data_IF_971872492325
#
_entry.id   IF_971872492325
#
_cell.length_a   1.000
_cell.length_b   1.000
_cell.length_c   1.000
_cell.angle_alpha   90.00
_cell.angle_beta   90.00
_cell.angle_gamma   90.00
#
_symmetry.space_group_name_H-M   'P 1'
#
loop_
_entity.id
_entity.type
_entity.pdbx_description
1 polymer ?
#
# COMPACT_ATOMS: atom_id res chain seq x y z
N UNK A 1 -53.61 -27.11 -44.62
CA UNK A 1 -52.35 -28.14 -43.08
C UNK A 1 -50.90 -27.38 -43.48
N UNK A 2 -50.56 -27.32 -44.10
CA UNK A 2 -48.79 -27.18 -44.00
C UNK A 2 -48.51 -25.42 -44.11
N UNK A 3 -49.48 -24.87 -44.35
CA UNK A 3 -49.63 -22.99 -44.00
C UNK A 3 -49.80 -22.95 -42.93
N UNK A 4 -50.46 -23.27 -42.01
CA UNK A 4 -50.77 -23.39 -40.60
C UNK A 4 -50.16 -23.34 -40.08
N UNK A 5 -48.94 -24.78 -40.24
CA UNK A 5 -48.02 -24.89 -39.51
C UNK A 5 -47.00 -23.93 -39.63
N UNK A 6 -46.75 -23.72 -40.03
CA UNK A 6 -45.74 -22.45 -40.90
C UNK A 6 -46.19 -21.30 -39.87
N UNK A 7 -47.54 -20.57 -40.19
CA UNK A 7 -47.80 -19.41 -39.39
C UNK A 7 -47.39 -19.92 -37.50
N UNK A 8 -47.76 -21.30 -37.08
CA UNK A 8 -47.93 -21.59 -35.78
C UNK A 8 -46.32 -21.77 -35.43
N UNK A 9 -45.41 -21.76 -36.64
CA UNK A 9 -43.88 -21.82 -36.44
C UNK A 9 -43.23 -21.08 -36.18
N UNK A 10 -43.92 -19.57 -36.73
CA UNK A 10 -43.52 -18.08 -36.82
C UNK A 10 -43.67 -17.33 -35.40
N UNK A 11 -45.44 -17.77 -35.17
CA UNK A 11 -45.79 -16.99 -33.89
C UNK A 11 -44.91 -18.16 -32.29
N UNK A 12 -44.53 -19.10 -32.94
CA UNK A 12 -43.74 -19.90 -31.57
C UNK A 12 -42.38 -19.00 -31.12
N UNK A 13 -42.02 -18.68 -32.62
CA UNK A 13 -40.56 -17.84 -32.61
C UNK A 13 -40.14 -16.18 -32.15
N UNK A 14 -41.83 -16.03 -32.32
CA UNK A 14 -41.98 -14.84 -31.78
C UNK A 14 -42.27 -14.74 -30.00
N UNK A 15 -42.58 -15.41 -29.54
CA UNK A 15 -42.62 -15.92 -28.08
C UNK A 15 -41.26 -16.30 -27.36
N UNK A 16 -40.01 -16.59 -28.33
CA UNK A 16 -39.04 -17.40 -27.72
C UNK A 16 -37.94 -15.78 -27.59
N UNK A 17 -38.56 -14.56 -27.91
CA UNK A 17 -37.84 -13.39 -27.38
C UNK A 17 -38.04 -13.76 -25.72
N UNK A 18 -36.85 -13.98 -25.47
CA UNK A 18 -36.87 -14.17 -24.10
C UNK A 18 -36.29 -12.43 -23.80
N UNK A 19 -36.87 -12.47 -22.27
CA UNK A 19 -37.16 -11.10 -21.47
C UNK A 19 -35.65 -10.74 -21.80
N UNK A 20 -34.74 -9.83 -22.63
CA UNK A 20 -33.76 -8.87 -22.64
C UNK A 20 -34.27 -8.18 -21.34
N UNK A 21 -33.88 -8.94 -19.94
CA UNK A 21 -33.84 -7.56 -19.25
C UNK A 21 -32.59 -6.88 -19.91
N UNK A 22 -32.93 -5.56 -20.13
CA UNK A 22 -31.99 -4.73 -20.49
C UNK A 22 -31.72 -4.44 -18.85
N UNK A 23 -30.16 -4.93 -18.78
CA UNK A 23 -29.62 -4.81 -17.48
C UNK A 23 -29.85 -3.02 -17.41
N UNK A 24 -30.94 -2.70 -16.78
CA UNK A 24 -31.04 -1.36 -16.49
C UNK A 24 -29.81 -0.94 -15.60
N UNK A 25 -28.85 -0.63 -15.59
CA UNK A 25 -27.65 0.14 -14.91
C UNK A 25 -28.28 1.01 -14.17
N UNK A 26 -28.38 1.22 -13.17
CA UNK A 26 -28.46 2.53 -12.65
C UNK A 26 -29.68 3.31 -12.10
N UNK A 27 -31.13 2.38 -12.06
CA UNK A 27 -32.33 2.55 -11.12
C UNK A 27 -32.63 1.81 -10.08
N UNK A 28 -32.75 2.20 -8.61
CA UNK A 28 -32.88 1.28 -7.94
C UNK A 28 -34.24 0.72 -8.09
N UNK A 29 -33.98 -0.63 -7.62
CA UNK A 29 -35.69 -1.03 -7.90
C UNK A 29 -35.71 -1.64 -7.13
N UNK A 30 -37.27 -1.24 -6.65
CA UNK A 30 -37.69 -1.88 -4.83
C UNK A 30 -37.40 -2.95 -4.40
N UNK A 31 -37.19 -3.98 -5.36
CA UNK A 31 -37.05 -5.48 -4.68
C UNK A 31 -35.65 -6.13 -4.51
N UNK A 32 -34.72 -4.64 -4.89
CA UNK A 32 -33.20 -5.47 -4.38
C UNK A 32 -32.49 -4.33 -3.35
N UNK A 33 -32.59 -4.57 -2.18
CA UNK A 33 -31.62 -3.61 -1.45
C UNK A 33 -29.97 -3.36 -1.84
N UNK A 34 -29.77 -2.52 -1.98
CA UNK A 34 -28.96 -1.78 -2.89
C UNK A 34 -28.36 -0.22 -1.84
N UNK A 35 -27.24 -0.81 -1.34
CA UNK A 35 -26.49 -0.26 0.03
C UNK A 35 -25.59 1.21 -1.32
N UNK A 36 -26.12 1.12 -2.18
CA UNK A 36 -24.78 2.10 -3.18
C UNK A 36 -26.07 2.98 -4.29
N UNK A 37 -25.95 3.80 -4.62
CA UNK A 37 -26.95 4.82 -5.61
C UNK A 37 -26.54 4.15 -6.84
N UNK A 38 -25.70 3.04 -7.70
CA UNK A 38 -25.49 2.28 -8.64
C UNK A 38 -24.39 0.96 -8.24
N UNK A 39 -24.51 0.55 -9.41
CA UNK A 39 -23.42 -0.78 -9.37
C UNK A 39 -22.39 -0.53 -10.07
N UNK A 40 -21.06 -0.92 -9.07
CA UNK A 40 -19.76 -0.97 -9.51
C UNK A 40 -19.92 -2.01 -10.63
N UNK A 41 -19.60 -1.74 -11.96
CA UNK A 41 -19.96 -2.95 -12.98
C UNK A 41 -18.47 -3.11 -13.42
N UNK A 42 -17.34 -2.44 -13.58
CA UNK A 42 -16.17 -2.17 -13.88
C UNK A 42 -15.05 -2.92 -12.53
N UNK A 43 -14.59 -3.69 -12.23
CA UNK A 43 -13.74 -4.34 -11.19
C UNK A 43 -12.97 -3.48 -11.58
N UNK A 44 -12.05 -2.89 -10.70
CA UNK A 44 -10.80 -2.42 -11.18
C UNK A 44 -9.08 -3.36 -11.83
N UNK A 45 -9.28 -3.19 -13.24
CA UNK A 45 -8.26 -4.39 -13.99
C UNK A 45 -6.90 -3.24 -14.55
N UNK A 46 -6.42 -2.90 -13.35
CA UNK A 46 -5.37 -1.88 -14.30
C UNK A 46 -4.29 -2.28 -14.19
N UNK A 47 -3.34 -2.01 -15.39
CA UNK A 47 -2.13 -2.35 -15.68
C UNK A 47 -1.49 -1.45 -14.94
N UNK A 48 -0.46 -1.96 -14.35
CA UNK A 48 0.99 -0.69 -14.05
C UNK A 48 1.82 -0.49 -15.26
N UNK A 49 1.33 1.31 -14.88
CA UNK A 49 2.46 2.29 -15.76
C UNK A 49 3.77 1.69 -15.60
N UNK A 50 4.70 1.26 -16.48
CA UNK A 50 6.28 0.58 -16.34
C UNK A 50 6.82 1.92 -15.78
N UNK A 51 8.28 1.58 -15.31
CA UNK A 51 9.11 2.74 -14.63
C UNK A 51 9.38 2.85 -16.44
N UNK A 52 9.90 4.47 -16.46
CA UNK A 52 10.65 4.78 -18.10
C UNK A 52 12.11 4.13 -17.56
N UNK A 53 12.22 3.81 -19.05
CA UNK A 53 13.57 3.42 -19.40
C UNK A 53 15.05 4.02 -18.51
N UNK A 54 15.84 4.19 -17.68
CA UNK A 54 16.53 4.60 -17.59
C UNK A 54 18.20 4.41 -17.75
N UNK A 55 19.36 4.90 -18.45
CA UNK A 55 20.13 4.62 -18.24
C UNK A 55 21.13 5.04 -17.48
N UNK A 56 22.39 4.06 -17.21
CA UNK A 56 23.50 4.88 -16.04
C UNK A 56 23.86 6.04 -16.42
N UNK A 57 24.17 6.55 -17.54
CA UNK A 57 24.56 7.85 -18.05
C UNK A 57 23.93 8.74 -17.93
N UNK A 58 22.58 8.48 -17.91
CA UNK A 58 21.63 9.73 -18.29
C UNK A 58 21.13 9.89 -16.29
N UNK A 59 21.72 9.67 -15.48
CA UNK A 59 21.59 9.57 -14.11
C UNK A 59 23.10 10.86 -13.44
N UNK A 60 22.33 12.41 -13.63
CA UNK A 60 23.69 12.77 -13.68
C UNK A 60 23.97 12.86 -11.59
N UNK A 61 22.82 12.83 -11.04
CA UNK A 61 22.37 13.08 -9.01
C UNK A 61 21.61 11.70 -8.88
N UNK A 62 21.88 11.37 -7.86
CA UNK A 62 20.92 10.09 -7.36
C UNK A 62 21.00 10.17 -5.87
N UNK A 63 20.34 10.17 -5.18
CA UNK A 63 20.08 9.85 -3.43
C UNK A 63 19.28 8.96 -3.19
N UNK A 64 19.52 8.36 -2.50
CA UNK A 64 18.95 7.13 -1.55
C UNK A 64 17.96 7.64 -0.16
N UNK A 65 17.17 7.80 -0.10
CA UNK A 65 16.06 8.14 1.42
C UNK A 65 15.31 7.41 1.71
N UNK A 66 15.40 7.06 3.15
CA UNK A 66 14.25 5.99 3.70
C UNK A 66 13.48 7.27 4.44
N UNK A 67 12.11 7.20 4.13
CA UNK A 67 10.86 8.02 5.06
C UNK A 67 10.22 7.71 5.51
N UNK A 68 9.29 8.05 6.70
CA UNK A 68 8.62 7.61 7.84
C UNK A 68 7.18 7.98 7.15
N UNK A 69 6.20 7.08 6.75
CA UNK A 69 4.77 7.54 6.92
C UNK A 69 4.14 7.24 8.29
N UNK A 70 3.31 8.46 8.80
CA UNK A 70 2.57 8.09 10.04
C UNK A 70 1.30 8.04 9.88
N UNK A 71 0.64 6.62 10.35
CA UNK A 71 -0.93 6.25 9.93
C UNK A 71 -1.42 7.45 10.89
N UNK A 72 -1.26 8.02 11.70
CA UNK A 72 -2.43 8.97 12.36
C UNK A 72 -2.50 10.54 11.82
N UNK A 73 -1.58 10.86 11.38
CA UNK A 73 -1.47 11.84 9.99
C UNK A 73 -2.41 11.71 9.42
N UNK A 74 -3.68 13.02 9.23
CA UNK A 74 -4.93 12.90 8.39
C UNK A 74 -4.91 12.62 7.20
N UNK A 75 -3.52 13.05 6.48
CA UNK A 75 -3.33 12.88 4.99
C UNK A 75 -2.92 11.27 4.57
N UNK A 76 -2.94 10.70 5.74
CA UNK A 76 -2.27 9.45 5.77
C UNK A 76 -3.49 8.39 6.05
N UNK A 77 -4.15 8.84 6.82
CA UNK A 77 -6.26 8.16 6.96
C UNK A 77 -6.14 7.13 6.25
N UNK A 78 -6.23 7.27 5.09
CA UNK A 78 -6.57 6.63 3.52
C UNK A 78 -5.43 5.57 3.34
N UNK A 79 -4.81 5.32 3.88
CA UNK A 79 -4.06 4.19 4.07
C UNK A 79 -4.25 2.90 5.45
N UNK A 80 -4.79 3.71 6.51
CA UNK A 80 -4.81 3.34 7.60
C UNK A 80 -6.46 2.09 7.80
N UNK A 81 -7.81 3.26 6.91
CA UNK A 81 -8.71 3.02 6.94
C UNK A 81 -9.15 1.92 5.89
N UNK A 82 -10.27 0.87 5.97
CA UNK A 82 -11.27 0.42 6.74
C UNK A 82 -10.43 -0.05 7.70
N UNK A 83 -10.32 0.08 8.92
CA UNK A 83 -10.31 -0.97 9.95
C UNK A 83 -10.51 -2.19 10.14
N UNK A 84 -12.07 -2.56 9.22
CA UNK A 84 -12.46 -3.95 9.03
C UNK A 84 -12.85 -3.92 7.40
N UNK A 85 -11.94 -4.65 6.60
CA UNK A 85 -11.88 -4.93 5.67
C UNK A 85 -13.39 -4.81 5.18
N UNK A 86 -14.12 -4.04 4.10
CA UNK A 86 -15.40 -4.18 3.36
C UNK A 86 -15.64 -4.80 1.82
N UNK A 87 -16.14 -5.17 1.31
CA UNK A 87 -16.03 -6.27 0.24
C UNK A 87 -15.53 -5.39 -1.05
N UNK A 88 -15.34 -3.76 -0.69
CA UNK A 88 -14.95 -3.32 -1.74
C UNK A 88 -13.33 -2.34 -1.57
N UNK A 89 -13.28 -1.96 0.09
CA UNK A 89 -12.31 -1.00 0.43
C UNK A 89 -11.55 -2.35 1.43
N UNK A 90 -10.40 -2.06 1.12
CA UNK A 90 -9.29 -2.92 2.18
C UNK A 90 -8.36 -1.58 3.10
N UNK A 91 -7.42 -1.97 4.10
CA UNK A 91 -6.27 -1.14 4.54
C UNK A 91 -5.46 -1.56 3.78
N UNK A 92 -4.17 -0.76 3.88
CA UNK A 92 -3.24 -0.72 3.01
C UNK A 92 -2.35 -2.16 3.89
N UNK A 93 -2.30 -2.12 4.94
CA UNK A 93 -2.16 -3.64 6.10
C UNK A 93 -2.94 -4.67 5.07
N UNK A 94 -4.25 -4.79 4.95
CA UNK A 94 -5.02 -5.94 5.04
C UNK A 94 -4.92 -6.24 3.42
N UNK A 95 -4.61 -5.10 2.53
CA UNK A 95 -3.67 -5.67 0.88
C UNK A 95 -2.15 -6.40 1.19
N UNK A 96 -1.65 -6.07 2.19
CA UNK A 96 -0.04 -6.52 2.46
C UNK A 96 -0.37 -7.83 2.58
N UNK A 97 -1.11 -8.65 3.91
CA UNK A 97 -1.78 -10.14 4.08
C UNK A 97 -2.06 -10.09 3.16
N UNK A 98 -3.04 -10.41 2.56
CA UNK A 98 -3.89 -11.11 1.78
C UNK A 98 -3.02 -11.22 0.42
N UNK A 99 -2.16 -10.07 0.18
CA UNK A 99 -0.74 -10.65 -1.21
C UNK A 99 0.12 -11.62 -0.33
N UNK A 100 0.76 -11.56 0.73
CA UNK A 100 1.33 -12.51 1.65
C UNK A 100 0.60 -14.25 1.42
N UNK A 101 -0.45 -13.84 1.41
CA UNK A 101 -1.52 -15.56 1.58
C UNK A 101 -1.80 -15.97 -0.11
N UNK A 102 -2.07 -14.89 -0.62
CA UNK A 102 -2.27 -15.32 -2.08
C UNK A 102 -1.01 -15.54 -2.89
N UNK A 103 -1.04 -17.26 -3.08
CA UNK A 103 0.44 -17.27 -3.53
C UNK A 103 0.63 -17.06 -5.39
N UNK A 104 -0.63 -16.46 -6.25
CA UNK A 104 -0.44 -15.93 -7.15
C UNK A 104 -0.09 -14.73 -7.05
N UNK A 105 0.14 -14.10 -5.99
CA UNK A 105 1.14 -12.38 -6.35
C UNK A 105 2.24 -12.84 -5.93
N UNK A 106 2.85 -14.12 -5.81
CA UNK A 106 4.47 -14.37 -5.31
C UNK A 106 5.39 -13.23 -4.47
N UNK A 107 4.77 -12.70 -3.81
CA UNK A 107 5.16 -11.63 -2.95
C UNK A 107 6.74 -12.33 -1.58
N UNK A 108 7.88 -11.77 -2.12
CA UNK A 108 8.69 -12.35 -0.98
C UNK A 108 8.76 -10.99 -0.40
N UNK A 109 8.88 -11.69 1.16
CA UNK A 109 9.24 -11.17 2.20
C UNK A 109 10.85 -11.02 2.40
N UNK A 110 11.27 -9.78 2.53
CA UNK A 110 12.77 -9.70 2.91
C UNK A 110 12.73 -9.58 4.71
N UNK A 111 13.86 -10.09 5.02
CA UNK A 111 14.34 -9.85 6.42
C UNK A 111 14.73 -8.51 7.01
N UNK A 112 14.65 -7.87 8.47
CA UNK A 112 14.89 -6.61 8.45
C UNK A 112 16.25 -6.56 9.23
N UNK A 113 17.38 -5.86 9.09
CA UNK A 113 18.15 -5.67 9.80
C UNK A 113 18.00 -4.03 10.51
N UNK A 114 17.74 -3.95 12.00
CA UNK A 114 17.27 -3.34 12.52
C UNK A 114 18.36 -2.01 12.80
N UNK A 115 19.69 -2.16 12.68
CA UNK A 115 21.10 -1.65 12.64
C UNK A 115 21.21 -0.93 11.37
N UNK A 116 20.63 -1.61 10.06
CA UNK A 116 21.32 -1.39 8.61
C UNK A 116 20.36 -1.16 8.31
N UNK A 117 19.74 -0.24 7.46
CA UNK A 117 18.66 -0.11 6.29
C UNK A 117 18.85 -0.31 4.99
N UNK A 118 19.66 0.19 4.69
CA UNK A 118 20.30 -0.28 3.60
C UNK A 118 20.66 -2.06 3.02
N UNK A 119 21.13 -2.97 4.10
CA UNK A 119 20.63 -4.06 3.84
C UNK A 119 19.35 -5.02 3.26
N UNK A 120 18.79 -3.90 2.96
CA UNK A 120 17.21 -4.30 2.61
C UNK A 120 17.11 -5.65 1.43
N UNK A 121 16.40 -6.37 1.44
CA UNK A 121 16.28 -7.57 0.21
C UNK A 121 17.72 -8.27 -0.12
N UNK A 122 18.56 -8.35 1.04
CA UNK A 122 19.59 -9.73 0.91
C UNK A 122 19.51 -10.53 1.22
N UNK A 123 17.95 -10.76 2.75
CA UNK A 123 17.60 -11.77 3.01
C UNK A 123 16.07 -12.13 3.05
N UNK A 124 15.94 -13.27 2.23
CA UNK A 124 14.49 -13.64 1.86
C UNK A 124 14.05 -14.11 2.84
N UNK A 125 12.62 -14.43 3.32
CA UNK A 125 12.31 -14.78 4.46
C UNK A 125 11.98 -15.92 4.37
N UNK A 126 12.00 -17.29 4.61
CA UNK A 126 11.27 -18.63 4.20
C UNK A 126 9.79 -18.01 4.63
N UNK A 127 8.58 -19.01 4.18
CA UNK A 127 7.32 -18.63 4.34
C UNK A 127 6.91 -18.88 5.46
N UNK A 128 7.28 -20.18 6.71
CA UNK A 128 7.10 -20.07 8.11
C UNK A 128 7.28 -18.67 8.79
N UNK A 129 8.41 -18.25 8.46
CA UNK A 129 9.24 -16.75 9.25
C UNK A 129 8.55 -15.55 8.60
N UNK A 130 7.49 -15.61 6.99
CA UNK A 130 6.92 -14.90 6.49
C UNK A 130 5.46 -14.58 7.93
N UNK A 131 4.61 -16.04 7.67
CA UNK A 131 3.70 -16.24 8.53
C UNK A 131 3.40 -15.90 10.16
N UNK A 132 5.28 -16.06 10.81
CA UNK A 132 5.38 -15.79 12.27
C UNK A 132 5.30 -14.41 11.97
N UNK A 133 5.48 -13.73 11.49
CA UNK A 133 5.83 -12.21 10.74
C UNK A 133 4.61 -11.45 10.79
N UNK A 134 3.61 -12.25 10.45
CA UNK A 134 2.31 -11.71 10.14
C UNK A 134 1.34 -11.80 12.00
N UNK A 135 1.83 -12.26 13.02
CA UNK A 135 1.28 -12.63 13.66
C UNK A 135 1.56 -11.72 15.08
N UNK A 136 0.69 -11.63 15.83
CA UNK A 136 1.07 -10.53 17.57
C UNK A 136 0.84 -11.82 18.23
N UNK A 137 1.98 -12.20 19.82
CA UNK A 137 1.62 -13.15 20.80
C UNK A 137 0.58 -12.24 21.46
N UNK A 138 -0.45 -13.14 22.22
CA UNK A 138 -1.06 -12.86 22.89
C UNK A 138 -1.45 -13.85 24.26
N UNK A 139 -0.81 -13.21 25.30
CA UNK A 139 -1.15 -14.06 26.57
C UNK A 139 -2.66 -14.16 26.75
N UNK A 140 -3.16 -15.30 26.24
CA UNK A 140 -4.38 -15.84 26.73
C UNK A 140 -4.77 -16.89 28.10
N UNK A 141 -5.12 -16.47 28.56
CA UNK A 141 -5.78 -17.27 30.25
C UNK A 141 -6.89 -17.90 30.06
N UNK A 142 -6.65 -19.35 30.20
CA UNK A 142 -7.82 -20.31 29.91
C UNK A 142 -8.91 -19.99 31.36
N UNK A 143 -9.99 -20.79 31.25
CA UNK A 143 -10.82 -20.99 32.26
C UNK A 143 -10.37 -21.56 33.67
N UNK A 144 -8.93 -21.94 33.17
CA UNK A 144 -8.47 -22.76 34.72
C UNK A 144 -7.49 -21.81 35.07
N UNK A 145 -7.44 -20.81 34.90
CA UNK A 145 -6.10 -19.86 35.28
C UNK A 145 -4.73 -19.65 34.51
N UNK A 146 -4.72 -21.13 33.52
CA UNK A 146 -3.39 -21.15 33.08
C UNK A 146 -2.97 -20.17 31.98
N UNK A 147 -2.26 -19.63 32.04
CA UNK A 147 -1.75 -18.41 30.75
C UNK A 147 -1.06 -18.97 29.33
N UNK A 148 -1.58 -19.12 28.70
CA UNK A 148 -0.62 -19.57 27.37
C UNK A 148 -0.41 -18.36 26.28
N UNK A 149 0.67 -18.49 25.54
CA UNK A 149 0.79 -17.66 24.63
C UNK A 149 0.20 -17.86 23.19
N UNK A 150 -0.84 -17.80 22.90
CA UNK A 150 -1.72 -17.98 21.42
C UNK A 150 -0.99 -16.62 20.30
N UNK A 151 -0.67 -17.02 18.92
CA UNK A 151 -0.55 -16.25 17.94
C UNK A 151 -1.79 -15.58 17.19
N UNK A 152 -2.23 -14.29 17.63
CA UNK A 152 -3.29 -13.55 16.79
C UNK A 152 -2.95 -13.21 15.54
N UNK A 153 -3.31 -13.23 14.54
CA UNK A 153 -3.24 -12.34 13.42
C UNK A 153 -3.02 -10.84 13.34
N UNK A 154 -2.17 -10.35 13.29
CA UNK A 154 -1.99 -8.96 13.15
C UNK A 154 -3.06 -8.28 12.57
N UNK A 155 -3.69 -7.26 12.93
CA UNK A 155 -4.63 -6.23 12.36
C UNK A 155 -4.65 -5.18 11.90
N UNK A 156 -5.20 -4.09 11.18
CA UNK A 156 -4.75 -2.70 10.77
C UNK A 156 -4.71 -1.77 11.95
N UNK A 157 -5.40 -1.73 13.00
CA UNK A 157 -4.66 -1.19 14.20
C UNK A 157 -3.72 -1.44 14.99
N UNK A 158 -3.01 -2.17 14.25
CA UNK A 158 -1.32 -2.92 15.16
C UNK A 158 -0.65 -2.18 14.49
N UNK A 159 -0.84 -1.48 13.09
CA UNK A 159 0.13 -0.67 12.78
C UNK A 159 0.58 0.36 12.37
N UNK A 160 1.37 0.97 13.14
CA UNK A 160 1.39 1.77 13.23
C UNK A 160 1.99 3.29 11.85
N UNK A 161 2.91 2.75 11.19
CA UNK A 161 3.97 3.74 10.35
C UNK A 161 4.28 3.13 9.32
N UNK A 162 4.70 3.56 8.07
CA UNK A 162 5.21 3.08 7.06
C UNK A 162 6.70 3.19 6.50
N UNK A 163 8.07 2.58 6.59
CA UNK A 163 8.76 2.89 6.27
C UNK A 163 9.31 2.66 4.30
N UNK A 164 9.01 4.21 3.89
CA UNK A 164 9.75 3.84 2.76
C UNK A 164 11.46 3.78 2.13
N UNK A 165 11.82 3.39 1.02
CA UNK A 165 13.03 3.15 1.28
C UNK A 165 12.69 4.20 -0.60
N UNK A 166 13.31 5.23 -0.79
CA UNK A 166 13.20 5.53 -2.21
C UNK A 166 14.66 5.93 -2.31
N UNK A 167 15.05 6.17 -3.97
CA UNK A 167 16.14 6.33 -4.86
C UNK A 167 15.45 7.55 -5.52
N UNK A 168 16.14 8.99 -5.38
CA UNK A 168 15.59 9.90 -5.94
C UNK A 168 17.01 10.33 -7.09
N UNK A 169 16.61 10.48 -8.17
CA UNK A 169 17.85 10.75 -9.03
C UNK A 169 16.93 11.80 -9.92
N UNK A 170 18.29 12.50 -10.67
CA UNK A 170 18.12 13.82 -11.85
C UNK A 170 18.06 12.76 -13.05
N UNK A 171 16.76 12.43 -14.26
CA UNK A 171 17.15 12.37 -15.48
C UNK A 171 17.61 13.66 -16.61
N UNK A 172 18.95 13.11 -16.71
CA UNK A 172 19.36 14.05 -18.03
C UNK A 172 18.32 14.18 -19.27
N UNK A 173 18.07 13.13 -19.42
CA UNK A 173 17.24 12.90 -20.81
C UNK A 173 16.04 14.03 -20.83
N UNK A 174 15.26 13.57 -19.53
CA UNK A 174 13.92 14.88 -19.30
C UNK A 174 13.65 15.63 -18.66
N UNK A 175 14.91 16.26 -18.22
CA UNK A 175 15.44 17.08 -17.36
C UNK A 175 14.30 17.45 -15.83
N UNK A 176 14.20 16.29 -15.22
CA UNK A 176 13.58 16.53 -14.26
C UNK A 176 13.92 15.37 -13.19
N UNK A 177 13.77 15.96 -11.95
CA UNK A 177 14.17 15.32 -10.45
C UNK A 177 12.77 14.24 -10.66
N UNK A 178 13.18 12.75 -10.44
CA UNK A 178 11.81 11.93 -10.28
C UNK A 178 12.28 10.51 -8.88
N UNK A 179 11.67 9.94 -9.08
CA UNK A 179 11.62 9.09 -7.74
C UNK A 179 10.95 7.61 -7.46
N UNK A 180 11.58 6.91 -7.23
CA UNK A 180 11.50 5.73 -7.13
C UNK A 180 11.24 5.28 -5.99
N UNK A 181 10.41 4.39 -5.69
CA UNK A 181 10.17 3.86 -4.53
C UNK A 181 10.83 2.18 -4.51
N UNK A 182 11.63 2.04 -3.61
CA UNK A 182 12.29 0.62 -4.55
C UNK A 182 11.43 -0.60 -2.83
N UNK A 183 11.22 -0.13 -2.11
CA UNK A 183 10.62 -0.86 -0.59
C UNK A 183 9.71 -0.46 0.34
N UNK A 184 9.16 -1.11 0.90
CA UNK A 184 8.27 -0.52 1.85
C UNK A 184 8.10 -1.71 3.26
N UNK A 185 8.72 -1.23 4.36
CA UNK A 185 8.52 -2.09 5.70
C UNK A 185 7.33 -1.39 6.38
N UNK A 186 6.17 -2.35 6.95
CA UNK A 186 5.29 -1.60 8.00
C UNK A 186 6.17 -1.98 9.27
N UNK A 187 5.83 -1.03 10.21
CA UNK A 187 5.91 -0.61 11.81
C UNK A 187 4.87 -1.70 12.70
N UNK A 188 4.92 -2.33 13.18
CA UNK A 188 3.85 -3.05 14.44
C UNK A 188 3.63 -2.55 16.30
N UNK A 189 3.03 -1.83 16.31
CA UNK A 189 2.75 -1.64 17.80
C UNK A 189 4.04 -2.46 18.77
N UNK A 190 4.75 -2.41 19.46
CA UNK A 190 5.72 -2.97 20.40
C UNK A 190 4.75 -3.43 21.80
N UNK A 191 4.42 -4.99 21.56
CA UNK A 191 3.80 -5.60 22.69
C UNK A 191 4.97 -6.23 23.62
N UNK A 192 4.25 -6.10 25.07
CA UNK A 192 5.30 -6.73 25.56
C UNK A 192 4.86 -8.12 25.63
N UNK A 193 5.80 -9.59 26.88
CA UNK A 193 5.54 -10.76 27.13
C UNK A 193 4.15 -11.31 27.39
N UNK A 194 3.25 -10.42 27.59
CA UNK A 194 2.24 -10.43 28.49
C UNK A 194 0.91 -10.09 26.74
N UNK A 195 1.44 -9.60 25.85
CA UNK A 195 0.75 -8.89 25.00
C UNK A 195 -0.05 -7.47 24.94
N UNK A 196 0.13 -6.98 26.03
CA UNK A 196 0.27 -5.86 26.36
C UNK A 196 1.21 -5.04 25.25
N UNK A 197 0.43 -3.69 24.95
CA UNK A 197 1.00 -2.43 23.94
C UNK A 197 2.11 -1.71 24.70
N UNK A 198 3.06 -1.61 24.28
CA UNK A 198 4.42 -0.64 25.01
C UNK A 198 3.76 0.76 24.06
N UNK A 199 3.26 1.55 25.22
CA UNK A 199 3.17 2.68 24.52
C UNK A 199 4.13 3.94 23.74
N UNK A 200 3.90 4.05 22.91
CA UNK A 200 4.91 4.79 22.08
C UNK A 200 6.21 3.89 21.13
N UNK A 201 6.28 2.54 21.52
CA UNK A 201 6.96 1.70 20.78
C UNK A 201 6.69 0.99 19.59
N UNK A 202 7.85 0.68 18.58
CA UNK A 202 7.12 0.47 17.35
C UNK A 202 8.10 -0.52 16.63
N UNK A 203 7.89 -1.56 16.41
CA UNK A 203 9.15 -2.65 15.54
C UNK A 203 9.01 -3.01 14.05
N UNK A 204 9.73 -2.94 13.68
CA UNK A 204 9.98 -3.24 12.46
C UNK A 204 9.67 -4.40 11.97
N UNK A 205 8.84 -4.67 10.80
CA UNK A 205 8.68 -6.22 10.85
C UNK A 205 9.36 -6.84 9.65
N UNK A 206 8.91 -6.71 8.27
CA UNK A 206 10.16 -6.89 7.13
C UNK A 206 9.77 -6.06 5.91
N UNK A 207 10.88 -6.22 5.00
CA UNK A 207 11.12 -4.90 3.94
C UNK A 207 10.01 -6.16 2.84
N UNK A 208 8.95 -5.41 2.32
CA UNK A 208 8.25 -5.70 0.69
C UNK A 208 8.92 -4.63 -0.36
N UNK A 209 9.52 -5.48 -1.73
CA UNK A 209 10.55 -5.13 -2.75
C UNK A 209 8.52 -4.46 -3.28
N UNK A 210 8.96 -2.89 -3.04
CA UNK A 210 7.64 -2.14 -3.86
C UNK A 210 7.00 -2.56 -5.41
N UNK A 211 8.39 -2.64 -6.35
CA UNK A 211 7.46 -3.28 -7.48
C UNK A 211 7.01 -4.45 -7.53
N UNK A 212 7.41 -5.13 -6.66
CA UNK A 212 6.58 -6.62 -6.55
C UNK A 212 4.90 -6.11 -6.39
N UNK A 213 5.10 -4.94 -5.25
CA UNK A 213 3.23 -5.14 -5.16
C UNK A 213 2.44 -4.24 -5.81
N UNK A 214 3.27 -3.44 -6.83
CA UNK A 214 2.94 -2.30 -7.66
C UNK A 214 1.44 -2.97 -8.43
N UNK A 215 0.98 -4.24 -9.02
CA UNK A 215 -0.08 -5.03 -9.39
C UNK A 215 -1.11 -5.28 -8.52
N UNK A 216 -0.75 -5.21 -7.23
CA UNK A 216 -2.12 -5.02 -6.66
C UNK A 216 -2.54 -4.00 -6.03
N UNK A 217 -1.79 -2.92 -5.52
CA UNK A 217 -1.65 -1.68 -5.27
C UNK A 217 -2.67 -1.00 -6.72
N UNK A 218 -2.58 -1.07 -7.67
CA UNK A 218 -2.68 -1.18 -8.99
C UNK A 218 -4.71 -1.08 -9.22
N UNK A 219 -4.98 -2.29 -7.99
CA UNK A 219 -6.17 -2.87 -8.17
C UNK A 219 -7.30 -3.12 -7.32
N UNK A 220 -6.23 -2.38 -5.86
CA UNK A 220 -6.89 -1.76 -5.05
C UNK A 220 -7.76 -0.48 -4.75
N UNK A 221 -8.94 -0.25 -4.92
CA UNK A 221 -9.18 0.95 -4.51
C UNK A 221 -9.18 1.64 -2.86
N UNK A 222 -8.83 3.00 -3.13
CA UNK A 222 -8.66 3.71 -1.69
C UNK A 222 -9.68 4.89 -1.53
N UNK A 223 -9.81 5.37 -0.05
CA UNK A 223 -11.50 6.10 -0.11
C UNK A 223 -10.71 7.17 -0.36
N UNK A 224 -11.52 8.06 -1.07
CA UNK A 224 -11.54 9.44 -1.35
C UNK A 224 -12.69 10.49 -0.42
N UNK A 225 -12.40 11.06 0.32
CA UNK A 225 -13.18 11.85 0.82
C UNK A 225 -13.66 13.60 0.11
N UNK A 226 -13.11 13.61 -0.90
CA UNK A 226 -14.00 14.82 -1.73
C UNK A 226 -14.47 14.36 -2.64
N UNK A 227 -14.32 12.66 -2.98
CA UNK A 227 -15.42 12.48 -4.50
C UNK A 227 -15.46 10.77 -4.64
N UNK A 228 -16.52 10.37 -4.05
CA UNK A 228 -16.88 8.56 -3.62
C UNK A 228 -16.76 8.21 -5.56
N UNK A 229 -17.32 9.10 -5.83
CA UNK A 229 -17.58 8.50 -7.78
C UNK A 229 -16.05 8.35 -8.30
N UNK A 230 -14.63 9.08 -7.66
CA UNK A 230 -13.53 9.14 -8.38
C UNK A 230 -12.86 7.55 -7.54
N UNK A 231 -12.55 6.84 -8.64
CA UNK A 231 -11.72 5.74 -8.23
C UNK A 231 -10.28 5.82 -8.18
N UNK A 232 -9.78 6.41 -6.86
CA UNK A 232 -8.31 6.18 -6.70
C UNK A 232 -7.59 4.90 -6.33
N UNK A 233 -6.70 4.45 -6.62
CA UNK A 233 -5.83 3.41 -6.63
C UNK A 233 -4.78 3.62 -5.03
N UNK A 234 -4.13 2.93 -4.69
CA UNK A 234 -3.04 2.54 -3.64
C UNK A 234 -1.73 3.26 -5.08
N UNK A 235 -1.81 2.62 -5.61
CA UNK A 235 -0.64 2.74 -7.03
C UNK A 235 -0.85 3.96 -7.01
N UNK A 236 -2.06 5.11 -7.34
CA UNK A 236 -2.20 6.43 -7.35
C UNK A 236 -1.38 7.25 -6.29
N UNK A 237 -2.05 6.94 -5.07
CA UNK A 237 -1.59 7.16 -3.76
C UNK A 237 0.12 7.17 -3.86
N UNK A 238 0.92 6.74 -3.92
CA UNK A 238 2.56 6.39 -4.29
C UNK A 238 2.98 7.11 -5.31
N UNK A 239 2.30 6.83 -6.30
CA UNK A 239 2.66 7.35 -7.69
C UNK A 239 2.63 9.01 -7.49
N UNK A 240 1.88 9.50 -7.22
CA UNK A 240 1.75 11.14 -7.46
C UNK A 240 2.01 11.57 -5.51
N UNK A 241 2.54 10.99 -4.85
CA UNK A 241 2.73 10.71 -3.45
C UNK A 241 2.03 11.90 -2.84
N UNK A 242 1.11 11.30 -2.54
CA UNK A 242 -0.39 12.11 -2.34
C UNK A 242 -0.62 11.56 -0.28
N UNK A 243 0.54 11.71 0.25
CA UNK A 243 0.99 11.48 1.34
C UNK A 243 1.89 12.16 2.24
N UNK A 244 1.55 11.94 4.05
CA UNK A 244 2.58 13.12 4.37
C UNK A 244 3.64 12.09 4.80
N UNK A 245 4.95 12.55 4.71
CA UNK A 245 6.07 11.32 5.59
C UNK A 245 7.50 12.74 5.42
N UNK A 246 7.76 12.21 6.81
CA UNK A 246 9.60 12.97 6.97
C UNK A 246 10.15 11.99 6.84
N UNK A 247 11.75 12.15 6.37
CA UNK A 247 13.14 12.27 5.89
C UNK A 247 13.87 11.44 7.60
N UNK A 248 14.03 9.99 7.17
CA UNK A 248 14.73 9.11 8.47
C UNK A 248 15.65 9.34 8.28
N UNK A 249 16.19 9.05 7.19
CA UNK A 249 17.72 9.04 6.81
C UNK A 249 18.01 9.24 5.42
N UNK A 250 19.07 10.06 4.87
CA UNK A 250 20.04 9.53 3.91
C UNK A 250 20.63 8.77 3.69
N UNK A 251 21.44 8.88 2.14
CA UNK A 251 22.63 7.86 1.79
C UNK A 251 23.44 8.79 2.55
N UNK A 252 24.49 8.60 3.62
CA UNK A 252 25.57 9.04 3.93
C UNK A 252 26.66 8.15 4.03
N UNK A 253 28.14 8.73 4.42
CA UNK A 253 29.41 7.94 4.47
C UNK A 253 29.20 6.95 5.57
N UNK A 254 28.56 7.60 6.97
CA UNK A 254 28.74 6.61 8.11
C UNK A 254 27.32 5.48 8.29
N UNK A 255 26.28 5.99 7.61
CA UNK A 255 24.95 5.09 7.25
C UNK A 255 24.00 5.52 8.15
N UNK A 256 24.33 6.89 8.95
CA UNK A 256 23.62 6.83 9.76
C UNK A 256 22.26 8.02 9.94
N UNK A 257 21.46 7.46 10.81
CA UNK A 257 19.74 8.04 11.04
C UNK A 257 20.43 9.45 11.53
N UNK A 258 19.30 10.19 11.39
CA UNK A 258 19.54 12.04 11.78
C UNK A 258 18.89 11.28 13.17
N UNK A 259 18.02 10.47 13.85
CA UNK A 259 18.47 10.45 14.92
C UNK A 259 19.24 9.76 15.67
N UNK A 260 20.92 9.29 15.16
CA UNK A 260 21.59 9.15 15.58
C UNK A 260 22.65 10.57 16.01
N UNK A 261 22.33 11.59 15.10
CA UNK A 261 23.63 12.37 15.62
C UNK A 261 22.54 13.42 16.06
N UNK A 262 21.52 13.73 16.01
CA UNK A 262 20.28 15.16 16.13
C UNK A 262 19.48 14.47 17.77
N UNK A 263 19.45 14.78 18.87
CA UNK A 263 19.28 13.82 19.96
C UNK A 263 17.94 14.12 20.09
N UNK A 264 17.51 15.72 19.96
CA UNK A 264 16.31 16.48 20.04
C UNK A 264 15.64 15.97 18.70
N UNK A 265 14.20 15.69 19.02
CA UNK A 265 13.40 15.21 18.23
C UNK A 265 12.91 16.73 17.18
N UNK A 266 12.79 17.53 17.97
CA UNK A 266 12.79 19.58 16.95
C UNK A 266 13.35 19.08 15.80
N UNK A 267 14.91 19.20 16.58
CA UNK A 267 16.15 19.24 15.37
C UNK A 267 16.41 18.53 14.33
N UNK A 268 15.79 17.00 14.77
CA UNK A 268 15.35 15.96 13.63
C UNK A 268 14.98 16.25 12.94
N UNK A 269 13.75 16.82 13.10
CA UNK A 269 12.95 16.98 11.97
C UNK A 269 13.15 18.07 11.60
N UNK A 270 13.64 19.20 11.70
CA UNK A 270 14.26 20.64 10.70
C UNK A 270 15.15 20.08 10.45
N UNK A 271 15.91 19.25 10.46
CA UNK A 271 17.19 18.33 9.59
C UNK A 271 16.73 18.05 8.53
N UNK A 272 15.78 16.75 8.54
CA UNK A 272 15.08 16.53 7.80
C UNK A 272 14.12 17.15 6.86
N UNK A 273 13.46 18.45 7.28
CA UNK A 273 13.07 19.07 6.54
C UNK A 273 14.48 20.31 5.85
N UNK A 274 15.32 20.65 6.26
CA UNK A 274 16.71 21.30 5.46
C UNK A 274 17.27 19.75 4.33
N UNK A 275 17.26 18.72 4.42
CA UNK A 275 17.54 18.04 3.29
C UNK A 275 16.81 17.88 2.22
N UNK A 276 15.11 17.75 2.63
CA UNK A 276 14.09 18.19 1.59
C UNK A 276 14.60 19.06 1.50
N UNK A 277 14.58 20.60 1.52
CA UNK A 277 15.04 21.97 0.96
C UNK A 277 16.10 21.39 0.07
N UNK A 278 17.53 21.17 0.06
CA UNK A 278 18.57 21.00 -0.46
C UNK A 278 18.22 20.13 -1.65
N UNK A 279 16.90 19.35 -1.45
CA UNK A 279 16.92 18.67 -2.40
C UNK A 279 16.15 19.20 -3.60
N UNK A 280 15.20 20.36 -3.34
CA UNK A 280 14.36 21.04 -3.68
C UNK A 280 15.01 21.96 -4.48
N UNK A 281 16.19 23.27 -3.76
CA UNK A 281 17.82 23.97 -4.33
C UNK A 281 18.09 23.23 -5.23
N UNK A 282 18.66 22.42 -5.47
CA UNK A 282 19.03 21.28 -6.16
C UNK A 282 18.93 21.20 -7.35
N UNK A 283 17.46 20.63 -7.47
CA UNK A 283 16.42 20.38 -8.62
C UNK A 283 16.10 21.89 -9.29
N UNK A 284 15.77 23.00 -8.81
CA UNK A 284 16.03 24.30 -8.80
C UNK A 284 17.44 25.10 -9.79
N UNK A 285 18.28 24.66 -9.22
CA UNK A 285 19.96 25.15 -9.73
C UNK A 285 20.23 24.29 -10.93
N UNK A 286 19.42 23.60 -10.92
CA UNK A 286 19.72 22.55 -12.27
C UNK A 286 18.87 22.89 -13.65
N UNK A 287 17.66 23.74 -13.65
CA UNK A 287 17.18 24.31 -13.99
C UNK A 287 17.80 25.82 -14.70
N UNK A 288 18.75 26.20 -13.95
CA UNK A 288 18.94 27.50 -14.19
C UNK A 288 20.54 27.39 -14.94
N UNK A 289 20.52 27.74 -16.30
CA UNK A 289 21.51 27.72 -17.54
C UNK A 289 22.49 28.89 -16.86
#
# INVERSE_FOLDING_TARGET
>A
MKNMLKVAAVIGLLFLGGDLFAQGGGVLSPGQMQDQLYLKENAPNRRVIPYAYLREADVIWSKRIWRMVVLSEKMNLNLYYPVTPNANRKSLWDLIVGSVKNKENNLTLYSVSPFDYDKSFTMPMTKTQGDSALLKIVAVTDSNGNTSNSGQPLESPDITQYMLKEDWFFDKQRSVMDVRVLGMCPFKKAFDQNGNEIPGSSTLMFWIYFPQMRPVLSNAEVFNDKNDAERRTYEDIFWKRMFSSYILQESNVANRKIGDYMKDHLDALLEAEKIKGDMFNLEHDMWQY
#
